data_IF_019112055107
#
_entry.id   IF_019112055107
#
_cell.length_a   1.000
_cell.length_b   1.000
_cell.length_c   1.000
_cell.angle_alpha   90.00
_cell.angle_beta   90.00
_cell.angle_gamma   90.00
#
_symmetry.space_group_name_H-M   'P 1'
#
loop_
_entity.id
_entity.type
_entity.pdbx_description
1 polymer ?
#
# COMPACT_ATOMS: atom_id res chain seq x y z
N UNK A 1 3.29 40.43 40.85
CA UNK A 1 3.33 40.44 39.73
C UNK A 1 4.08 39.51 38.82
N UNK A 2 5.45 40.35 38.53
CA UNK A 2 6.57 39.39 38.26
C UNK A 2 7.03 37.67 38.41
N UNK A 3 6.80 37.54 39.78
CA UNK A 3 6.85 36.24 40.26
C UNK A 3 5.83 35.45 39.65
N UNK A 4 4.71 35.87 39.13
CA UNK A 4 3.66 34.63 39.14
C UNK A 4 3.61 34.97 37.64
N UNK A 5 3.92 35.56 36.63
CA UNK A 5 3.91 35.70 35.37
C UNK A 5 5.14 34.97 34.91
N UNK A 6 6.55 34.49 35.65
CA UNK A 6 7.41 33.90 34.94
C UNK A 6 7.40 32.61 35.62
N UNK A 7 6.69 32.11 36.57
CA UNK A 7 5.89 30.90 36.86
C UNK A 7 5.13 30.09 36.29
N UNK A 8 4.23 31.13 35.93
CA UNK A 8 3.02 30.62 34.78
C UNK A 8 3.87 30.05 33.40
N UNK A 9 4.52 30.97 33.20
CA UNK A 9 5.18 30.73 31.84
C UNK A 9 5.82 29.76 31.75
N UNK A 10 7.19 29.29 32.96
CA UNK A 10 7.65 28.32 33.04
C UNK A 10 6.81 27.10 32.82
N UNK A 11 5.71 26.94 33.60
CA UNK A 11 4.76 25.55 34.13
C UNK A 11 3.95 25.23 32.37
N UNK A 12 3.65 26.56 32.19
CA UNK A 12 3.40 26.53 30.60
C UNK A 12 4.20 25.80 29.48
N UNK A 13 5.35 26.32 29.53
CA UNK A 13 6.26 26.19 28.87
C UNK A 13 6.98 24.13 28.90
N UNK A 14 7.10 23.90 30.04
CA UNK A 14 6.98 22.34 30.25
C UNK A 14 5.85 21.59 30.47
N UNK A 15 4.71 21.89 30.26
CA UNK A 15 3.59 21.58 29.84
C UNK A 15 3.71 21.09 28.55
N UNK A 16 3.65 22.42 27.77
CA UNK A 16 3.63 22.33 26.12
C UNK A 16 5.09 21.49 25.66
N UNK A 17 6.16 21.52 26.31
CA UNK A 17 7.37 20.21 25.97
C UNK A 17 6.74 18.95 26.27
N UNK A 18 5.84 18.54 27.22
CA UNK A 18 5.27 17.55 27.97
C UNK A 18 4.72 16.96 27.06
N UNK A 19 3.48 18.08 25.82
CA UNK A 19 2.59 17.63 25.43
C UNK A 19 3.17 16.90 24.32
N UNK A 20 4.30 17.99 23.42
CA UNK A 20 5.20 18.07 22.18
C UNK A 20 5.58 16.81 22.10
N UNK A 21 6.94 16.01 23.28
CA UNK A 21 6.91 15.00 23.47
C UNK A 21 6.38 14.10 23.15
N UNK A 22 4.87 13.91 24.18
CA UNK A 22 4.10 12.53 23.69
C UNK A 22 3.23 12.05 22.22
N UNK A 23 3.06 13.55 21.97
CA UNK A 23 2.85 13.45 20.38
C UNK A 23 4.17 13.07 19.42
N UNK A 24 5.07 13.24 19.35
CA UNK A 24 6.14 12.90 18.83
C UNK A 24 6.32 11.72 19.03
N UNK A 25 6.48 11.20 20.20
CA UNK A 25 7.13 9.65 20.08
C UNK A 25 5.59 8.83 19.90
N UNK A 26 4.19 9.39 19.88
CA UNK A 26 3.27 9.22 19.10
C UNK A 26 3.56 8.16 17.56
N UNK A 27 3.68 9.83 17.39
CA UNK A 27 4.03 9.51 15.93
C UNK A 27 5.51 8.50 15.55
N UNK A 28 6.34 8.67 16.14
CA UNK A 28 7.67 7.26 15.75
C UNK A 28 7.02 6.01 16.03
N UNK A 29 6.07 5.65 16.78
CA UNK A 29 5.59 4.48 17.44
C UNK A 29 4.28 4.57 15.69
N UNK A 30 4.24 5.71 15.82
CA UNK A 30 3.02 4.80 14.49
C UNK A 30 4.00 4.75 12.90
N UNK A 31 5.01 5.78 12.79
CA UNK A 31 5.59 5.36 11.48
C UNK A 31 6.54 3.66 11.50
N UNK A 32 6.67 3.23 12.80
CA UNK A 32 7.64 2.12 13.10
C UNK A 32 6.34 1.31 12.75
N UNK A 33 5.08 0.83 13.13
CA UNK A 33 4.07 0.44 12.77
C UNK A 33 3.29 0.24 11.41
N UNK A 34 3.75 1.37 11.01
CA UNK A 34 3.28 1.33 9.19
C UNK A 34 4.25 1.13 8.43
N UNK A 35 5.72 0.96 8.58
CA UNK A 35 6.66 0.22 7.80
C UNK A 35 6.28 -1.38 7.83
N UNK A 36 5.89 -1.85 9.32
CA UNK A 36 5.69 -2.97 9.50
C UNK A 36 4.50 -4.12 9.12
N UNK A 37 3.37 -3.19 9.01
CA UNK A 37 1.62 -3.60 8.27
C UNK A 37 1.51 -3.62 6.86
N UNK A 38 2.50 -3.46 6.21
CA UNK A 38 2.03 -3.98 5.10
C UNK A 38 2.46 -5.12 4.25
N UNK A 39 3.39 -5.76 5.09
CA UNK A 39 3.83 -7.58 4.90
C UNK A 39 2.89 -8.24 5.44
N UNK A 40 3.02 -8.02 6.97
CA UNK A 40 1.97 -8.80 7.85
C UNK A 40 0.68 -8.89 7.52
N UNK A 41 0.02 -7.95 7.13
CA UNK A 41 -1.22 -8.47 6.54
C UNK A 41 -1.67 -9.61 5.83
N UNK A 42 -0.67 -9.95 4.81
CA UNK A 42 -0.87 -10.91 3.73
C UNK A 42 -0.08 -11.98 5.10
N UNK A 43 0.37 -12.16 6.19
CA UNK A 43 0.80 -13.09 6.65
C UNK A 43 0.00 -13.88 7.96
N UNK A 44 -1.43 -12.88 8.15
CA UNK A 44 -2.53 -13.36 8.64
C UNK A 44 -3.11 -14.41 8.27
N UNK A 45 -3.10 -15.57 9.12
CA UNK A 45 -3.98 -16.55 8.86
C UNK A 45 -4.95 -16.15 7.89
N UNK A 46 -6.33 -15.78 7.97
CA UNK A 46 -7.37 -15.77 7.88
C UNK A 46 -7.38 -14.71 6.47
N UNK A 47 -6.46 -14.44 6.19
CA UNK A 47 -6.13 -13.56 4.89
C UNK A 47 -5.50 -14.93 3.69
N UNK A 48 -4.31 -15.40 4.38
CA UNK A 48 -3.84 -16.39 3.73
C UNK A 48 -4.61 -17.81 3.00
N UNK A 49 -6.01 -17.74 4.27
CA UNK A 49 -6.91 -18.84 4.09
C UNK A 49 -7.50 -18.09 2.72
N UNK A 50 -8.50 -16.96 2.49
CA UNK A 50 -9.18 -16.09 1.63
C UNK A 50 -8.39 -16.42 0.43
N UNK A 51 -6.98 -16.55 0.39
CA UNK A 51 -6.41 -16.06 -0.87
C UNK A 51 -6.15 -17.52 -1.52
N UNK A 52 -5.94 -18.40 -1.17
CA UNK A 52 -6.05 -20.15 -0.93
C UNK A 52 -7.42 -20.03 -1.34
N UNK A 53 -8.10 -20.23 -1.20
CA UNK A 53 -9.66 -20.00 -1.63
C UNK A 53 -9.92 -19.79 -2.64
N UNK A 54 -9.66 -18.25 -2.80
CA UNK A 54 -9.69 -17.59 -4.27
C UNK A 54 -8.71 -18.16 -5.57
N UNK A 55 -7.30 -18.98 -5.02
CA UNK A 55 -6.49 -19.29 -5.61
C UNK A 55 -7.54 -21.04 -6.27
N UNK A 56 -8.01 -21.63 -5.48
CA UNK A 56 -8.71 -22.79 -5.86
C UNK A 56 -9.87 -22.51 -6.79
N UNK A 57 -10.31 -21.49 -6.64
CA UNK A 57 -11.62 -21.44 -7.41
C UNK A 57 -11.33 -20.39 -8.79
N UNK A 58 -10.41 -19.69 -8.69
CA UNK A 58 -9.23 -19.49 -10.12
C UNK A 58 -8.79 -20.74 -11.03
N UNK A 59 -8.36 -21.47 -10.09
CA UNK A 59 -8.13 -23.14 -10.63
C UNK A 59 -9.11 -23.62 -11.45
N UNK A 60 -10.27 -24.02 -10.87
CA UNK A 60 -11.32 -24.31 -11.15
C UNK A 60 -12.72 -23.90 -12.34
N UNK A 61 -12.36 -22.24 -11.73
CA UNK A 61 -13.11 -21.41 -13.40
C UNK A 61 -12.22 -21.74 -14.73
N UNK A 62 -10.93 -21.71 -14.21
CA UNK A 62 -10.05 -22.04 -15.59
C UNK A 62 -9.93 -22.90 -16.60
N UNK A 63 -10.29 -24.49 -15.75
CA UNK A 63 -10.94 -25.53 -16.09
C UNK A 63 -11.92 -25.53 -17.06
N UNK A 64 -13.44 -25.20 -16.40
CA UNK A 64 -14.28 -24.66 -16.78
C UNK A 64 -14.12 -24.02 -18.13
N UNK A 65 -13.37 -22.92 -17.86
CA UNK A 65 -13.28 -21.98 -19.26
C UNK A 65 -12.13 -22.83 -19.91
N UNK A 66 -11.01 -23.59 -20.21
CA UNK A 66 -10.51 -24.58 -20.73
C UNK A 66 -11.87 -25.59 -22.26
N UNK A 67 -12.99 -26.51 -21.19
CA UNK A 67 -13.56 -27.03 -21.95
C UNK A 67 -14.63 -26.03 -22.48
N UNK A 68 -15.16 -24.73 -22.24
CA UNK A 68 -16.00 -23.98 -22.95
C UNK A 68 -15.55 -23.45 -24.26
N UNK A 69 -13.98 -23.19 -23.97
CA UNK A 69 -13.20 -23.10 -25.03
C UNK A 69 -13.03 -23.42 -26.12
N UNK A 70 -12.78 -24.78 -26.03
CA UNK A 70 -12.76 -25.94 -26.68
C UNK A 70 -13.84 -26.24 -27.67
N UNK A 71 -15.13 -26.43 -27.07
CA UNK A 71 -16.63 -26.52 -27.44
C UNK A 71 -16.63 -25.10 -28.84
N UNK A 72 -15.91 -23.86 -28.12
CA UNK A 72 -16.57 -22.62 -29.10
C UNK A 72 -14.94 -23.09 -30.45
N UNK A 73 -13.77 -22.99 -29.77
CA UNK A 73 -13.13 -23.36 -30.79
C UNK A 73 -13.56 -24.54 -32.09
N UNK A 74 -14.40 -25.58 -31.34
CA UNK A 74 -15.04 -26.56 -32.49
C UNK A 74 -16.26 -26.62 -33.44
N UNK A 75 -16.68 -24.85 -32.94
CA UNK A 75 -18.14 -24.85 -33.50
C UNK A 75 -17.27 -24.07 -34.98
N UNK A 76 -16.22 -22.67 -33.90
CA UNK A 76 -16.08 -21.63 -35.28
C UNK A 76 -14.64 -22.76 -36.12
N UNK A 77 -14.26 -23.90 -36.11
CA UNK A 77 -14.06 -24.58 -36.53
C UNK A 77 -14.82 -24.87 -37.91
N UNK A 78 -15.84 -25.61 -37.31
CA UNK A 78 -17.18 -25.92 -38.28
C UNK A 78 -17.10 -24.91 -39.58
N UNK A 79 -17.55 -23.50 -38.86
CA UNK A 79 -18.00 -22.45 -39.56
C UNK A 79 -16.34 -21.99 -40.58
N UNK A 80 -15.47 -22.87 -40.47
CA UNK A 80 -14.36 -22.44 -41.28
C UNK A 80 -13.68 -20.88 -41.00
N UNK A 81 -13.80 -20.56 -39.73
CA UNK A 81 -12.90 -19.38 -39.00
C UNK A 81 -12.36 -19.59 -38.18
N UNK A 82 -12.34 -20.72 -37.49
CA UNK A 82 -11.87 -21.10 -36.25
C UNK A 82 -9.93 -21.37 -36.33
N UNK A 83 -9.21 -21.26 -35.61
CA UNK A 83 -8.11 -21.13 -35.57
C UNK A 83 -7.71 -22.01 -34.72
N UNK A 84 -7.02 -23.17 -34.57
CA UNK A 84 -7.05 -24.60 -33.46
C UNK A 84 -4.92 -23.48 -32.76
N UNK A 85 -4.49 -22.70 -33.63
CA UNK A 85 -3.43 -22.35 -32.69
C UNK A 85 -3.35 -21.17 -32.27
N UNK A 86 -4.85 -20.33 -32.28
CA UNK A 86 -4.94 -18.97 -31.42
C UNK A 86 -5.84 -19.54 -29.68
N UNK A 87 -6.71 -20.56 -30.17
CA UNK A 87 -7.16 -21.40 -28.91
C UNK A 87 -5.75 -21.66 -28.22
N UNK A 88 -4.64 -22.73 -28.40
CA UNK A 88 -4.19 -22.89 -28.46
C UNK A 88 -3.09 -22.05 -27.00
N UNK A 89 -2.88 -20.88 -28.01
CA UNK A 89 -2.26 -19.81 -27.47
C UNK A 89 -2.90 -19.00 -25.94
N UNK A 90 -4.02 -19.29 -26.58
CA UNK A 90 -4.77 -18.24 -25.18
C UNK A 90 -5.21 -19.47 -24.18
N UNK A 91 -4.89 -20.91 -24.06
CA UNK A 91 -4.89 -21.46 -22.94
C UNK A 91 -3.40 -21.72 -22.24
N UNK A 92 -2.22 -21.26 -23.19
CA UNK A 92 -0.82 -21.31 -22.25
C UNK A 92 -1.41 -19.71 -21.71
N UNK A 93 -1.61 -18.57 -22.40
CA UNK A 93 -2.05 -17.50 -21.24
C UNK A 93 -2.86 -17.64 -20.22
N UNK A 94 -3.97 -18.59 -20.48
CA UNK A 94 -4.61 -18.69 -19.37
C UNK A 94 -4.09 -19.75 -18.36
N UNK A 95 -3.66 -20.75 -18.42
CA UNK A 95 -2.64 -20.99 -17.44
C UNK A 95 -1.33 -20.20 -16.83
N UNK A 96 -0.89 -19.33 -17.56
CA UNK A 96 0.13 -18.79 -17.07
C UNK A 96 -0.46 -17.38 -15.66
N UNK A 97 -2.09 -16.77 -16.43
CA UNK A 97 -2.56 -16.26 -16.01
C UNK A 97 -2.77 -17.07 -14.47
N UNK A 98 -3.62 -17.87 -14.48
CA UNK A 98 -3.76 -18.60 -12.67
C UNK A 98 -3.04 -18.78 -12.48
N UNK A 99 -1.74 -19.23 -12.85
CA UNK A 99 -0.44 -19.66 -11.82
C UNK A 99 0.00 -18.31 -11.18
N UNK A 100 -0.78 -16.95 -11.55
CA UNK A 100 0.30 -15.98 -11.41
C UNK A 100 -0.87 -14.88 -10.61
N UNK A 101 -1.76 -15.34 -10.66
CA UNK A 101 -3.18 -14.03 -10.48
C UNK A 101 -3.20 -13.77 -9.06
N UNK A 102 -2.52 -14.55 -8.02
CA UNK A 102 -2.46 -14.59 -6.45
C UNK A 102 -1.45 -13.90 -6.23
N UNK A 103 0.21 -14.83 -6.30
CA UNK A 103 1.01 -14.61 -6.13
C UNK A 103 1.63 -13.39 -6.56
N UNK A 104 1.28 -12.90 -7.97
CA UNK A 104 1.84 -11.60 -8.53
C UNK A 104 1.43 -10.65 -7.73
N UNK A 105 0.28 -10.54 -6.83
CA UNK A 105 -0.17 -8.99 -6.65
C UNK A 105 0.24 -9.09 -5.24
N UNK A 106 0.39 -9.92 -4.57
CA UNK A 106 1.10 -10.12 -2.76
C UNK A 106 2.00 -9.96 -2.97
N UNK A 107 3.14 -10.53 -3.77
CA UNK A 107 5.12 -10.22 -3.63
C UNK A 107 4.94 -9.04 -4.46
N UNK A 108 3.84 -8.47 -5.24
CA UNK A 108 4.32 -6.82 -5.57
C UNK A 108 4.27 -6.13 -4.51
N UNK A 109 3.03 -6.19 -4.03
CA UNK A 109 3.10 -5.67 -2.69
C UNK A 109 3.69 -5.38 -1.62
N UNK A 110 4.06 -6.61 -1.56
CA UNK A 110 5.43 -6.52 -0.29
C UNK A 110 6.95 -5.87 -0.90
N UNK A 111 7.10 -5.82 -2.26
CA UNK A 111 8.04 -5.00 -2.83
C UNK A 111 7.72 -3.81 -3.13
N UNK A 112 6.86 -3.00 -2.54
CA UNK A 112 6.28 -2.07 -3.20
C UNK A 112 6.58 -1.47 -0.67
N UNK A 113 6.07 -2.13 -0.06
CA UNK A 113 6.22 -1.89 1.10
C UNK A 113 7.92 -2.18 1.40
N UNK A 114 8.52 -3.19 0.74
CA UNK A 114 9.81 -2.84 0.92
C UNK A 114 10.73 -1.79 0.48
N UNK A 115 10.53 -1.51 -0.73
CA UNK A 115 10.84 -0.08 -1.10
C UNK A 115 10.80 1.20 -0.75
N UNK A 116 9.14 1.28 0.24
CA UNK A 116 9.16 2.04 1.04
C UNK A 116 9.83 1.96 2.55
N UNK A 117 10.31 0.86 2.78
CA UNK A 117 11.14 1.02 4.25
C UNK A 117 12.63 1.15 3.66
N UNK A 118 12.99 0.65 2.69
CA UNK A 118 14.73 1.13 2.04
C UNK A 118 14.86 2.47 1.72
N UNK A 119 13.47 3.32 1.38
CA UNK A 119 13.58 4.69 0.91
C UNK A 119 13.54 5.68 2.63
N UNK A 120 12.94 5.10 2.96
CA UNK A 120 12.78 5.75 4.78
C UNK A 120 13.98 5.52 5.50
N UNK A 121 14.95 4.45 5.15
CA UNK A 121 16.22 4.51 6.01
C UNK A 121 17.30 5.00 5.42
N UNK A 122 17.25 5.36 4.07
CA UNK A 122 17.90 6.11 3.21
C UNK A 122 18.27 7.32 3.51
N UNK A 123 16.70 8.09 3.91
CA UNK A 123 16.50 9.30 4.06
C UNK A 123 16.86 9.66 5.53
N UNK A 124 16.40 8.72 6.43
CA UNK A 124 17.36 8.87 8.24
C UNK A 124 18.37 8.70 8.23
N UNK A 125 19.24 8.40 7.19
CA UNK A 125 20.36 7.85 6.87
C UNK A 125 21.47 9.25 6.48
N UNK A 126 20.90 10.16 5.64
CA UNK A 126 21.18 10.99 4.98
C UNK A 126 21.05 12.39 6.10
N UNK A 127 19.78 12.40 6.91
CA UNK A 127 19.35 13.49 7.63
C UNK A 127 20.11 13.03 9.55
N UNK A 128 21.67 11.85 9.42
CA UNK A 128 22.01 11.47 10.60
C UNK A 128 20.48 11.00 11.47
N UNK A 129 19.31 10.89 11.57
CA UNK A 129 18.45 10.71 12.50
C UNK A 129 18.09 8.82 12.71
N UNK A 130 17.97 8.77 13.71
CA UNK A 130 17.64 7.38 14.48
C UNK A 130 16.59 6.99 13.90
N UNK A 131 15.72 7.52 13.58
CA UNK A 131 14.48 7.41 12.86
C UNK A 131 13.55 8.30 12.29
N UNK A 132 12.55 8.09 11.17
CA UNK A 132 11.71 8.86 11.23
C UNK A 132 10.90 9.90 11.60
N UNK A 133 10.62 9.15 12.79
CA UNK A 133 10.33 10.35 13.91
C UNK A 133 10.97 11.56 14.33
N UNK A 134 12.10 10.98 14.32
CA UNK A 134 13.15 12.10 15.04
C UNK A 134 13.49 12.62 13.53
N UNK A 135 13.26 12.84 12.56
CA UNK A 135 13.74 13.19 11.02
C UNK A 135 12.47 14.45 10.81
N UNK A 136 11.28 14.19 11.69
CA UNK A 136 10.25 15.12 11.78
C UNK A 136 10.22 15.87 12.48
N UNK A 137 10.96 15.63 13.80
CA UNK A 137 10.95 16.26 15.03
C UNK A 137 12.25 17.45 14.26
N UNK A 138 13.17 17.16 13.74
CA UNK A 138 14.23 18.15 13.03
C UNK A 138 13.74 19.24 12.40
N UNK A 139 12.76 18.49 11.47
CA UNK A 139 12.33 19.22 10.65
C UNK A 139 11.47 20.71 10.67
N UNK A 140 10.67 19.93 12.23
CA UNK A 140 9.37 21.19 12.83
C UNK A 140 10.89 21.96 13.36
N UNK A 141 11.84 21.55 13.89
CA UNK A 141 12.92 22.54 14.67
C UNK A 141 13.38 23.45 13.46
N UNK A 142 13.51 22.85 12.76
CA UNK A 142 14.44 23.36 11.33
C UNK A 142 13.50 24.38 10.47
N UNK A 143 12.13 24.36 11.09
CA UNK A 143 11.28 24.54 9.88
C UNK A 143 11.37 26.27 10.77
N UNK A 144 12.47 26.93 11.08
CA UNK A 144 12.76 28.09 11.59
C UNK A 144 11.94 29.31 11.02
N UNK A 145 10.82 29.46 10.75
CA UNK A 145 10.13 30.82 10.28
C UNK A 145 10.81 31.37 11.17
N UNK A 146 11.71 32.48 10.61
CA UNK A 146 11.91 33.80 11.32
C UNK A 146 10.65 34.36 11.92
N UNK A 147 10.22 34.28 12.96
CA UNK A 147 9.02 34.82 13.76
C UNK A 147 8.27 34.53 14.71
N UNK A 148 8.48 32.41 14.59
CA UNK A 148 7.76 31.89 15.24
C UNK A 148 8.15 31.35 16.19
N UNK A 149 8.87 32.06 17.96
CA UNK A 149 9.36 31.33 19.02
C UNK A 149 7.58 31.38 19.37
N UNK A 150 6.43 30.68 18.59
CA UNK A 150 5.38 30.78 19.54
C UNK A 150 4.60 29.28 19.82
N UNK A 151 4.81 28.77 21.07
CA UNK A 151 5.11 27.08 21.29
C UNK A 151 3.40 26.76 20.66
N UNK A 152 2.38 28.01 20.48
CA UNK A 152 1.34 27.23 20.08
C UNK A 152 1.82 27.10 18.95
N UNK A 153 1.78 27.51 17.95
CA UNK A 153 1.89 26.78 16.29
C UNK A 153 2.83 26.24 16.12
N UNK A 154 4.13 25.27 16.96
CA UNK A 154 4.81 23.97 16.70
C UNK A 154 3.65 22.98 17.14
N UNK A 155 3.04 23.18 18.02
CA UNK A 155 1.83 21.71 18.46
C UNK A 155 0.92 22.09 17.76
N UNK A 156 0.37 23.16 17.06
CA UNK A 156 -0.83 23.14 15.99
C UNK A 156 -0.07 22.43 14.59
N UNK A 157 1.23 22.54 14.50
CA UNK A 157 2.07 21.75 13.48
C UNK A 157 2.17 20.33 13.68
N UNK A 158 2.85 20.16 14.56
CA UNK A 158 2.45 18.81 15.40
C UNK A 158 1.33 18.43 15.05
N UNK A 159 0.13 18.53 15.29
CA UNK A 159 -1.22 17.84 15.36
C UNK A 159 -1.44 17.53 13.83
N UNK A 160 -1.53 18.46 12.73
CA UNK A 160 -1.61 18.39 11.56
C UNK A 160 -0.78 17.71 10.73
N UNK A 161 0.20 17.45 11.37
CA UNK A 161 1.47 16.02 10.54
C UNK A 161 1.03 14.77 11.54
N UNK A 162 0.22 14.58 12.70
CA UNK A 162 -0.22 13.47 13.08
C UNK A 162 -1.81 13.31 12.37
N UNK A 163 -2.20 14.06 11.84
CA UNK A 163 -3.36 13.83 11.15
C UNK A 163 -2.96 13.22 9.64
N UNK A 164 -2.00 13.79 9.03
CA UNK A 164 -1.38 13.66 8.05
C UNK A 164 -1.38 11.93 7.93
N UNK A 165 -0.19 11.63 9.26
CA UNK A 165 0.55 10.04 9.26
C UNK A 165 -0.92 9.40 9.22
N UNK A 166 -1.74 9.69 10.31
CA UNK A 166 -3.04 8.74 10.32
C UNK A 166 -3.90 8.53 8.83
N UNK A 167 -3.86 9.47 8.36
CA UNK A 167 -4.50 9.70 7.19
C UNK A 167 -3.77 8.43 5.82
N UNK A 168 -2.29 8.61 5.82
CA UNK A 168 -1.82 7.87 5.15
C UNK A 168 -1.72 6.22 5.47
N UNK A 169 -1.55 5.71 7.31
CA UNK A 169 -2.05 4.94 7.51
C UNK A 169 -3.03 3.94 7.46
N UNK A 170 -4.14 4.79 7.45
CA UNK A 170 -6.07 4.07 7.26
C UNK A 170 -5.43 4.07 5.26
N UNK A 171 -5.25 4.59 4.39
CA UNK A 171 -4.90 4.98 3.17
C UNK A 171 -4.24 3.34 3.08
N UNK A 172 -3.19 3.42 3.39
CA UNK A 172 -2.33 1.96 3.03
C UNK A 172 -3.38 0.60 3.64
N UNK A 173 -3.93 0.56 4.92
CA UNK A 173 -4.86 -0.10 5.57
C UNK A 173 -6.14 -0.56 4.33
N UNK A 174 -6.22 0.22 4.05
CA UNK A 174 -7.78 -0.03 3.25
C UNK A 174 -7.07 -0.06 1.71
N UNK A 175 -5.79 -0.02 1.45
CA UNK A 175 -5.46 -0.49 -0.03
C UNK A 175 -5.08 -2.31 0.13
N UNK A 176 -4.33 -2.64 1.31
CA UNK A 176 -4.84 -4.00 1.05
C UNK A 176 -6.18 -4.39 1.33
N UNK A 177 -7.00 -4.07 2.14
CA UNK A 177 -8.31 -4.54 1.96
C UNK A 177 -8.81 -5.09 0.11
N UNK A 178 -8.58 -3.73 -0.29
CA UNK A 178 -8.67 -3.91 -1.75
C UNK A 178 -8.10 -4.83 -2.56
N UNK A 179 -6.50 -4.63 -2.11
CA UNK A 179 -6.08 -6.02 -3.00
C UNK A 179 -6.73 -7.26 -2.43
N UNK A 180 -7.20 -7.56 -1.61
CA UNK A 180 -7.83 -8.65 -1.23
C UNK A 180 -9.08 -9.18 -2.51
N UNK A 181 -9.92 -8.13 -2.47
CA UNK A 181 -11.07 -7.62 -3.17
C UNK A 181 -10.75 -7.80 -4.77
N UNK A 182 -9.18 -7.49 -5.01
CA UNK A 182 -9.10 -7.45 -6.87
C UNK A 182 -8.16 -8.99 -6.73
N UNK A 183 -7.62 -9.88 -5.32
CA UNK A 183 -7.63 -11.16 -5.79
C UNK A 183 -8.80 -12.03 -5.85
N UNK A 184 -9.80 -11.73 -5.07
CA UNK A 184 -11.01 -12.53 -5.27
C UNK A 184 -11.95 -12.00 -6.56
N UNK A 185 -11.80 -10.96 -7.42
CA UNK A 185 -12.37 -10.49 -8.59
C UNK A 185 -11.26 -11.21 -9.41
N UNK A 186 -10.02 -11.16 -9.50
CA UNK A 186 -8.71 -12.08 -10.54
C UNK A 186 -9.04 -13.04 -10.43
N UNK A 187 -9.42 -14.10 -9.56
CA UNK A 187 -9.86 -15.44 -9.94
C UNK A 187 -11.78 -15.49 -10.61
N UNK A 188 -12.19 -14.60 -11.37
CA UNK A 188 -13.24 -14.97 -11.84
C UNK A 188 -13.14 -14.77 -13.31
N UNK A 189 -11.96 -13.80 -13.54
CA UNK A 189 -11.53 -13.67 -15.03
C UNK A 189 -10.69 -14.90 -15.63
N UNK A 190 -10.41 -15.72 -14.51
CA UNK A 190 -9.48 -17.15 -15.29
C UNK A 190 -10.62 -17.97 -15.95
N UNK A 191 -11.79 -17.74 -15.65
CA UNK A 191 -12.78 -18.28 -17.04
C UNK A 191 -12.36 -17.74 -18.66
N UNK A 192 -12.39 -16.44 -18.29
CA UNK A 192 -12.16 -15.27 -19.69
C UNK A 192 -11.08 -15.33 -20.04
N UNK A 193 -9.91 -15.75 -19.60
CA UNK A 193 -8.75 -15.51 -20.67
C UNK A 193 -8.48 -16.39 -21.49
N UNK A 194 -8.86 -18.33 -20.90
CA UNK A 194 -8.71 -19.39 -22.05
C UNK A 194 -9.62 -19.10 -23.02
N UNK A 195 -10.49 -18.60 -22.85
CA UNK A 195 -11.61 -18.57 -23.99
C UNK A 195 -11.18 -17.25 -24.83
N UNK A 196 -10.13 -16.60 -24.88
CA UNK A 196 -9.47 -15.50 -25.49
C UNK A 196 -10.05 -14.03 -25.49
N UNK A 197 -10.80 -13.67 -24.42
CA UNK A 197 -11.45 -12.25 -23.68
C UNK A 197 -10.40 -12.17 -22.83
N UNK A 198 -9.21 -11.52 -23.24
CA UNK A 198 -7.84 -10.92 -22.04
C UNK A 198 -8.45 -9.45 -21.58
N UNK A 199 -9.16 -8.66 -22.25
CA UNK A 199 -9.17 -7.21 -21.38
C UNK A 199 -9.71 -7.09 -20.80
N UNK A 200 -10.81 -7.72 -19.74
CA UNK A 200 -10.93 -7.61 -18.33
C UNK A 200 -9.69 -7.56 -17.40
N UNK A 201 -9.01 -8.85 -18.09
CA UNK A 201 -7.89 -9.30 -17.31
C UNK A 201 -6.61 -8.72 -17.43
N UNK A 202 -6.35 -7.68 -18.59
CA UNK A 202 -5.55 -6.67 -18.25
C UNK A 202 -5.80 -5.24 -17.94
N UNK A 203 -6.83 -5.27 -17.88
CA UNK A 203 -7.36 -3.74 -17.00
C UNK A 203 -7.38 -4.43 -15.34
N UNK A 204 -7.99 -5.36 -14.80
CA UNK A 204 -7.64 -5.83 -13.26
C UNK A 204 -6.25 -5.88 -13.24
N UNK A 205 -4.98 -6.23 -14.14
CA UNK A 205 -3.64 -6.16 -14.06
C UNK A 205 -3.40 -4.63 -13.63
N UNK A 206 -3.52 -3.39 -14.61
CA UNK A 206 -3.31 -2.14 -14.40
C UNK A 206 -4.02 -2.05 -12.96
N UNK A 207 -5.07 -2.19 -12.91
CA UNK A 207 -5.62 -1.85 -11.17
C UNK A 207 -5.09 -2.23 -10.15
N UNK A 208 -4.23 -3.78 -10.47
CA UNK A 208 -3.61 -3.84 -8.67
C UNK A 208 -2.21 -3.42 -9.39
N UNK A 209 -1.33 -3.40 -10.01
CA UNK A 209 -0.36 -2.52 -10.24
C UNK A 209 -0.23 -0.66 -9.91
N UNK A 210 -1.56 -0.53 -10.04
CA UNK A 210 -1.78 0.75 -9.91
C UNK A 210 -2.26 0.93 -8.48
N UNK A 211 -2.54 0.07 -7.63
CA UNK A 211 -2.88 -0.08 -5.78
C UNK A 211 -1.40 0.15 -5.53
N UNK A 212 -0.27 -0.86 -5.80
CA UNK A 212 0.59 -1.18 -5.26
C UNK A 212 1.63 -0.23 -5.22
N UNK A 213 1.65 0.91 -6.41
CA UNK A 213 2.46 1.80 -6.98
C UNK A 213 1.70 2.94 -6.06
N UNK A 214 0.52 3.37 -6.07
CA UNK A 214 0.23 4.50 -5.07
C UNK A 214 0.28 4.17 -3.74
N UNK A 215 0.61 3.43 -3.18
CA UNK A 215 0.91 2.88 -1.93
C UNK A 215 2.35 3.41 -1.79
N UNK A 216 3.25 3.18 -2.14
CA UNK A 216 4.87 3.22 -2.48
C UNK A 216 5.23 4.95 -2.65
N UNK A 217 4.26 5.45 -3.89
CA UNK A 217 4.23 7.18 -4.02
C UNK A 217 3.68 7.97 -2.83
N UNK A 218 2.30 7.30 -1.89
CA UNK A 218 2.21 8.26 -1.23
C UNK A 218 3.12 8.83 0.32
N UNK A 219 3.70 7.12 0.47
CA UNK A 219 4.51 7.39 1.72
C UNK A 219 5.78 7.52 1.46
N UNK A 220 6.40 7.88 0.19
CA UNK A 220 7.43 8.62 -0.72
C UNK A 220 7.13 10.01 -0.99
N UNK A 221 6.23 10.36 -1.03
CA UNK A 221 5.18 11.94 -0.95
C UNK A 221 5.52 12.39 0.31
N UNK A 222 5.15 11.25 1.50
CA UNK A 222 4.91 12.01 2.66
C UNK A 222 6.31 12.24 3.50
N UNK A 223 7.06 11.52 3.32
CA UNK A 223 8.50 11.26 3.42
C UNK A 223 9.37 12.51 3.29
N UNK A 224 8.90 13.11 2.01
CA UNK A 224 9.91 13.69 1.66
C UNK A 224 9.33 15.19 2.06
N UNK A 225 7.63 15.27 2.00
CA UNK A 225 7.07 16.72 2.74
C UNK A 225 7.70 16.72 3.96
N UNK A 226 8.35 15.83 4.70
CA UNK A 226 8.30 15.87 6.11
C UNK A 226 10.07 16.33 6.14
N UNK A 227 10.77 16.39 4.80
CA UNK A 227 12.40 16.78 4.39
C UNK A 227 12.15 18.69 4.33
N UNK A 228 11.17 18.66 4.04
CA UNK A 228 11.13 20.19 3.68
C UNK A 228 10.71 21.27 4.51
#
# INVERSE_FOLDING_TARGET
>A
MFIFDFVAETILDQILDWIYGKIIGFLNDFFVMMNNMGVELFELPWVNAVTTFFSYLGWALFVVGLVVGAFECAIEYQGGRGSIKDTAMNYIKGFMAVSLFTVVPVNLYALCVSLQGSFGSAITGITNSESIGLTAQQALMSASFPGIGNPILMIFCAIMMGYAVIKVFFGNLKRGGILLIQIAVGSLYMFSVPRGYIDGFIQWCKQVIGICITAFLQSTILTAGLMV
#
